data_IF_537431966633
#
_entry.id   IF_537431966633
#
_cell.length_a   1.000
_cell.length_b   1.000
_cell.length_c   1.000
_cell.angle_alpha   90.00
_cell.angle_beta   90.00
_cell.angle_gamma   90.00
#
_symmetry.space_group_name_H-M   'P 1'
#
loop_
_entity.id
_entity.type
_entity.pdbx_description
1 polymer ?
#
# COMPACT_ATOMS: atom_id res chain seq x y z
N UNK A 1 2.96 -4.74 23.16
CA UNK A 1 2.89 -3.17 22.92
C UNK A 1 3.81 -3.73 21.63
N UNK A 2 3.41 -3.79 20.51
CA UNK A 2 3.72 -3.89 19.13
C UNK A 2 4.06 -2.07 18.79
N UNK A 3 5.52 -1.92 19.35
CA UNK A 3 6.29 -1.22 18.23
C UNK A 3 6.34 -0.97 16.72
N UNK A 4 5.34 -0.78 16.39
CA UNK A 4 5.60 -0.32 14.63
C UNK A 4 6.69 0.31 14.50
N UNK A 5 7.79 0.23 13.92
CA UNK A 5 8.56 0.47 13.22
C UNK A 5 8.23 1.88 12.20
N UNK A 6 8.23 3.17 12.58
CA UNK A 6 8.35 3.96 11.79
C UNK A 6 9.19 3.64 10.89
N UNK A 7 9.12 2.79 9.41
CA UNK A 7 10.02 2.66 8.49
C UNK A 7 10.42 4.24 8.07
N UNK A 8 11.41 5.02 8.25
CA UNK A 8 11.86 6.39 7.61
C UNK A 8 12.96 5.68 6.39
N UNK A 9 12.24 6.28 5.16
CA UNK A 9 12.97 6.05 3.86
C UNK A 9 14.11 7.15 3.71
N UNK A 10 14.70 7.35 2.96
CA UNK A 10 15.48 8.00 2.37
C UNK A 10 15.69 7.93 1.03
N UNK A 11 15.23 9.16 0.07
CA UNK A 11 15.02 9.57 -1.08
C UNK A 11 16.07 10.10 -2.07
N UNK A 12 16.84 9.59 -2.51
CA UNK A 12 17.55 11.11 -3.59
C UNK A 12 16.80 10.90 -4.71
N UNK A 13 16.61 11.78 -5.26
CA UNK A 13 15.94 12.20 -6.60
C UNK A 13 16.75 13.02 -7.56
N UNK A 14 17.36 13.23 -8.36
CA UNK A 14 17.52 13.85 -9.57
C UNK A 14 17.03 14.56 -10.33
N UNK A 15 17.17 15.73 -10.05
CA UNK A 15 15.84 16.61 -10.97
C UNK A 15 17.03 17.94 -11.75
N UNK A 16 16.06 18.16 -12.94
CA UNK A 16 16.76 18.90 -13.68
C UNK A 16 16.67 20.38 -13.28
N UNK A 17 17.66 21.33 -13.38
CA UNK A 17 17.80 22.23 -12.54
C UNK A 17 16.64 23.69 -12.99
N UNK A 18 16.12 23.52 -14.06
CA UNK A 18 14.42 24.79 -13.71
C UNK A 18 13.22 23.83 -13.30
N UNK A 19 13.14 22.21 -13.02
CA UNK A 19 12.27 21.53 -12.13
C UNK A 19 12.42 22.25 -10.96
N UNK A 20 13.40 21.86 -10.50
CA UNK A 20 14.16 22.27 -8.97
C UNK A 20 13.96 23.98 -8.90
N UNK A 21 14.55 24.79 -9.57
CA UNK A 21 14.14 26.10 -9.32
C UNK A 21 12.56 26.51 -9.02
N UNK A 22 11.74 25.41 -9.95
CA UNK A 22 10.07 25.84 -9.95
C UNK A 22 9.51 25.35 -8.60
N UNK A 23 10.11 24.01 -8.43
CA UNK A 23 9.65 23.63 -6.80
C UNK A 23 9.55 24.56 -6.14
N UNK A 24 11.61 24.86 -5.91
CA UNK A 24 12.03 25.72 -4.87
C UNK A 24 11.06 27.05 -4.62
N UNK A 25 10.79 27.59 -6.11
CA UNK A 25 10.09 28.74 -5.77
C UNK A 25 8.16 28.36 -4.97
N UNK A 26 7.76 27.79 -5.90
CA UNK A 26 6.45 27.24 -5.39
C UNK A 26 6.13 27.12 -4.10
N UNK A 27 7.34 26.16 -2.95
CA UNK A 27 7.53 25.68 -2.14
C UNK A 27 7.78 26.96 -1.39
N UNK A 28 8.10 28.05 -1.48
CA UNK A 28 8.50 29.57 -0.99
C UNK A 28 7.47 30.02 -0.76
N UNK A 29 6.74 30.30 -2.03
CA UNK A 29 5.54 30.95 -1.99
C UNK A 29 4.19 30.36 -1.34
N UNK A 30 4.84 29.21 -0.47
CA UNK A 30 3.27 28.41 0.15
C UNK A 30 4.18 28.54 1.36
N UNK A 31 5.11 28.70 1.78
CA UNK A 31 5.72 29.00 2.90
C UNK A 31 6.17 27.84 3.68
N UNK A 32 6.45 26.79 3.05
CA UNK A 32 7.18 25.06 3.16
C UNK A 32 8.63 25.20 2.73
N UNK A 33 9.18 23.85 3.07
CA UNK A 33 10.31 23.35 2.82
C UNK A 33 10.15 22.96 1.36
N UNK A 34 11.04 22.47 0.70
CA UNK A 34 11.44 21.35 -0.57
C UNK A 34 11.05 20.17 -0.37
N UNK A 35 11.64 19.91 0.28
CA UNK A 35 11.02 18.69 0.85
C UNK A 35 9.87 17.87 1.28
N UNK A 36 9.03 19.10 2.07
CA UNK A 36 7.43 18.77 2.40
C UNK A 36 6.67 19.07 1.56
N UNK A 37 7.22 20.09 0.22
CA UNK A 37 6.69 20.20 -1.15
C UNK A 37 6.89 18.73 -1.78
N UNK A 38 7.55 18.28 -1.40
CA UNK A 38 7.92 16.71 -2.67
C UNK A 38 7.04 15.97 -1.96
N UNK A 39 7.08 15.70 -0.64
CA UNK A 39 6.35 14.47 0.33
C UNK A 39 4.67 14.77 0.00
N UNK A 40 4.49 16.28 0.03
CA UNK A 40 3.31 16.38 -0.42
C UNK A 40 2.85 16.23 -1.78
N UNK A 41 3.58 16.14 -2.76
CA UNK A 41 3.06 15.80 -4.26
C UNK A 41 3.48 14.34 -4.02
N UNK A 42 4.17 13.62 -3.64
CA UNK A 42 4.01 12.27 -3.83
C UNK A 42 3.20 11.52 -2.73
N UNK A 43 2.55 12.00 -1.51
CA UNK A 43 1.36 12.14 -1.02
C UNK A 43 0.27 11.89 -1.60
N UNK A 44 -0.07 12.83 -2.54
CA UNK A 44 -0.97 13.04 -3.11
C UNK A 44 -1.13 12.00 -4.35
N UNK A 45 0.30 12.20 -5.57
CA UNK A 45 0.13 11.33 -6.47
C UNK A 45 -0.20 9.37 -6.19
N UNK A 46 0.41 9.32 -4.89
CA UNK A 46 0.53 7.96 -4.78
C UNK A 46 -0.96 7.55 -3.85
N UNK A 47 -1.55 8.79 -3.26
CA UNK A 47 -3.09 8.72 -2.88
C UNK A 47 -3.85 8.30 -4.02
N UNK A 48 -3.60 8.90 -4.87
CA UNK A 48 -4.53 8.47 -6.18
C UNK A 48 -4.17 7.65 -7.25
N UNK A 49 -3.18 7.11 -6.96
CA UNK A 49 -2.73 5.85 -7.34
C UNK A 49 -3.52 4.38 -7.61
N UNK A 50 -4.40 3.92 -8.45
CA UNK A 50 -4.74 2.26 -8.14
C UNK A 50 -4.79 1.76 -7.48
N UNK A 51 -2.84 1.71 -8.37
CA UNK A 51 -1.86 0.45 -7.86
C UNK A 51 -1.96 0.24 -5.97
N UNK A 52 -1.57 1.27 -5.83
CA UNK A 52 -1.11 1.38 -4.28
C UNK A 52 -2.68 1.07 -3.39
N UNK A 53 -3.63 2.14 -4.05
CA UNK A 53 -4.78 1.68 -3.03
C UNK A 53 -5.40 0.29 -3.10
N UNK A 54 -4.97 -0.73 -4.89
CA UNK A 54 -5.47 -2.32 -4.77
C UNK A 54 -4.19 -2.91 -3.96
N UNK A 55 -2.52 -2.47 -3.67
CA UNK A 55 -2.00 -3.10 -2.69
C UNK A 55 -2.25 -3.14 -1.30
N UNK A 56 -2.62 -1.73 -1.00
CA UNK A 56 -3.13 -1.88 0.42
C UNK A 56 -4.56 -2.44 0.72
N UNK A 57 -5.30 -2.56 -0.15
CA UNK A 57 -6.75 -3.48 -0.26
C UNK A 57 -6.25 -4.94 0.13
N UNK A 58 -5.58 -5.51 -0.77
CA UNK A 58 -5.70 -6.59 -0.97
C UNK A 58 -4.49 -6.89 -0.24
N UNK A 59 -3.18 -6.28 0.59
CA UNK A 59 -2.62 -6.63 1.77
C UNK A 59 -3.89 -6.66 3.06
N UNK A 60 -4.71 -5.56 3.30
CA UNK A 60 -5.81 -5.66 4.53
C UNK A 60 -6.69 -6.81 3.99
N UNK A 61 -7.30 -7.77 2.64
CA UNK A 61 -8.11 -8.63 2.32
C UNK A 61 -7.47 -9.79 2.63
N UNK A 62 -6.09 -9.59 2.61
CA UNK A 62 -5.38 -10.88 3.02
C UNK A 62 -5.01 -11.41 4.40
N UNK A 63 -4.32 -9.95 5.14
CA UNK A 63 -4.70 -10.12 6.34
C UNK A 63 -5.80 -10.37 7.32
N UNK A 64 -7.00 -9.98 6.70
CA UNK A 64 -8.40 -10.21 7.68
C UNK A 64 -8.56 -11.82 7.09
N UNK A 65 -8.16 -12.23 5.85
CA UNK A 65 -8.72 -13.58 5.27
C UNK A 65 -7.71 -14.44 6.22
N UNK A 66 -6.40 -14.19 6.87
CA UNK A 66 -5.61 -14.83 7.54
C UNK A 66 -6.37 -14.92 8.93
N UNK A 67 -6.16 -14.00 9.71
CA UNK A 67 -7.42 -14.04 10.73
C UNK A 67 -8.02 -14.74 10.83
N UNK A 68 -9.30 -14.90 9.76
CA UNK A 68 -10.69 -15.36 9.83
C UNK A 68 -10.33 -17.22 9.92
N UNK A 69 -9.23 -17.44 8.64
CA UNK A 69 -8.61 -18.88 8.97
C UNK A 69 -8.38 -19.32 10.74
N UNK A 70 -7.13 -18.34 11.11
CA UNK A 70 -7.53 -18.74 12.72
C UNK A 70 -8.12 -19.04 13.19
N UNK A 71 -9.29 -17.90 13.46
CA UNK A 71 -10.47 -17.73 13.89
C UNK A 71 -11.28 -19.53 13.71
N UNK A 72 -10.81 -20.55 13.02
CA UNK A 72 -11.34 -21.80 12.09
C UNK A 72 -12.69 -21.50 11.55
N UNK A 73 -12.99 -20.05 10.92
CA UNK A 73 -14.11 -20.06 10.51
C UNK A 73 -14.72 -19.98 8.74
N UNK A 74 -13.07 -20.79 8.13
CA UNK A 74 -12.34 -20.78 6.97
C UNK A 74 -11.90 -22.41 7.20
N UNK A 75 -12.31 -23.10 6.04
CA UNK A 75 -10.88 -23.98 5.86
C UNK A 75 -10.09 -24.19 5.23
N UNK A 76 -9.01 -24.33 5.04
CA UNK A 76 -7.73 -24.19 4.34
C UNK A 76 -7.67 -25.27 3.65
N UNK A 77 -7.85 -25.45 2.61
CA UNK A 77 -7.84 -26.41 1.34
C UNK A 77 -6.54 -26.09 0.86
N UNK A 78 -5.76 -27.31 0.96
CA UNK A 78 -4.18 -27.29 0.46
C UNK A 78 -3.75 -27.98 -0.94
N UNK A 79 -4.60 -28.72 -1.73
CA UNK A 79 -4.77 -29.26 -2.61
C UNK A 79 -5.46 -29.40 -3.74
N UNK A 80 -5.16 -29.18 -4.89
CA UNK A 80 -6.25 -29.35 -5.78
C UNK A 80 -7.07 -30.48 -6.06
N UNK A 81 -7.16 -32.01 -5.16
CA UNK A 81 -7.99 -32.59 -5.04
C UNK A 81 -9.22 -32.03 -4.13
N UNK A 82 -8.63 -32.06 -2.51
CA UNK A 82 -9.63 -31.01 -1.58
C UNK A 82 -10.35 -30.36 -2.15
N UNK A 83 -9.90 -29.62 -2.89
CA UNK A 83 -11.11 -28.31 -3.63
C UNK A 83 -12.22 -28.67 -4.86
N UNK A 84 -11.52 -30.10 -5.78
CA UNK A 84 -12.79 -30.05 -6.47
C UNK A 84 -13.83 -31.19 -5.49
N UNK A 85 -13.44 -31.79 -4.47
CA UNK A 85 -14.15 -32.83 -3.56
C UNK A 85 -15.07 -31.98 -3.24
N UNK A 86 -15.06 -30.41 -2.33
CA UNK A 86 -15.12 -29.72 -1.60
C UNK A 86 -16.49 -28.70 -2.18
N UNK A 87 -16.20 -28.48 -3.82
CA UNK A 87 -16.84 -27.74 -4.89
C UNK A 87 -18.25 -28.94 -5.34
N UNK A 88 -17.69 -30.10 -5.51
CA UNK A 88 -18.87 -31.37 -6.14
C UNK A 88 -19.96 -31.27 -4.88
N UNK A 89 -19.22 -31.30 -3.87
CA UNK A 89 -20.13 -31.30 -2.31
C UNK A 89 -21.24 -30.39 -2.55
N UNK A 90 -20.67 -29.31 -2.35
CA UNK A 90 -21.51 -27.91 -2.49
C UNK A 90 -22.67 -28.08 -3.86
N UNK A 91 -22.62 -28.52 -5.01
CA UNK A 91 -23.54 -28.44 -5.94
C UNK A 91 -24.44 -29.88 -5.90
N UNK A 92 -24.32 -30.47 -5.04
CA UNK A 92 -24.80 -32.37 -4.65
C UNK A 92 -26.33 -31.40 -4.25
#
# INVERSE_FOLDING_TARGET
MNTQQKASSTIKINVPAGILHNAQSEARRIGISLQDFIRMLMATYFAHSPSIRAISRDQALWDRAQEEIKAGQYRAIKNKKELTTYLDSLTA
#
